data_IF_410694236782
#
_entry.id   IF_410694236782
#
_cell.length_a   1.000
_cell.length_b   1.000
_cell.length_c   1.000
_cell.angle_alpha   90.00
_cell.angle_beta   90.00
_cell.angle_gamma   90.00
#
_symmetry.space_group_name_H-M   'P 1'
#
loop_
_entity.id
_entity.type
_entity.pdbx_description
1 polymer ?
#
# COMPACT_ATOMS: atom_id res chain seq x y z
N UNK A 1 8.02 17.33 13.75
CA UNK A 1 6.88 15.94 14.12
C UNK A 1 5.36 15.86 14.23
N UNK A 2 4.49 15.15 13.47
CA UNK A 2 3.50 15.15 14.17
C UNK A 2 3.06 14.71 15.91
N UNK A 3 2.03 15.62 16.09
CA UNK A 3 1.69 15.08 17.74
C UNK A 3 1.40 13.68 18.32
N UNK A 4 2.05 13.34 19.06
CA UNK A 4 1.47 12.22 19.69
C UNK A 4 0.35 11.52 19.55
N UNK A 5 -0.39 11.91 19.90
CA UNK A 5 -2.28 11.94 19.82
C UNK A 5 -2.68 11.42 18.73
N UNK A 6 -1.94 11.92 17.55
CA UNK A 6 -2.70 12.09 15.95
C UNK A 6 -1.92 11.80 15.26
N UNK A 7 -0.40 10.64 15.37
CA UNK A 7 0.22 10.46 14.73
C UNK A 7 -0.30 8.93 13.62
N UNK A 8 -1.74 8.48 14.30
CA UNK A 8 -1.96 7.80 13.24
C UNK A 8 -2.85 8.20 11.86
N UNK A 9 -3.62 9.46 12.43
CA UNK A 9 -4.04 10.36 11.51
C UNK A 9 -3.20 10.94 10.46
N UNK A 10 -2.18 11.46 10.67
CA UNK A 10 -0.65 12.24 9.69
C UNK A 10 0.14 11.21 9.55
N UNK A 11 0.21 9.64 9.68
CA UNK A 11 0.71 8.69 8.80
C UNK A 11 -0.15 8.03 7.60
N UNK A 12 -1.56 8.29 7.51
CA UNK A 12 -2.45 8.19 6.60
C UNK A 12 -1.84 8.84 5.25
N UNK A 13 -1.55 10.20 5.30
CA UNK A 13 -0.83 11.02 4.33
C UNK A 13 0.12 10.25 3.25
N UNK A 14 0.51 9.10 3.60
CA UNK A 14 2.05 8.99 3.04
C UNK A 14 0.79 7.68 2.07
N UNK A 15 0.14 7.07 2.27
CA UNK A 15 -0.99 6.21 1.51
C UNK A 15 -2.06 7.09 0.89
N UNK A 16 -2.45 8.01 1.24
CA UNK A 16 -3.14 9.14 0.29
C UNK A 16 -2.43 9.61 -0.57
N UNK A 17 -1.03 9.66 -0.41
CA UNK A 17 -0.60 10.76 -1.43
C UNK A 17 0.03 9.78 -2.37
N UNK A 18 0.24 8.63 -2.20
CA UNK A 18 0.54 7.37 -3.03
C UNK A 18 -0.82 7.10 -3.62
N UNK A 19 -1.91 6.81 -3.45
CA UNK A 19 -2.95 6.38 -4.17
C UNK A 19 -3.39 7.53 -4.60
N UNK A 20 -3.20 8.90 -4.22
CA UNK A 20 -3.88 9.88 -5.12
C UNK A 20 -2.85 10.02 -6.22
N UNK A 21 -1.60 9.97 -6.44
CA UNK A 21 -0.95 9.42 -7.59
C UNK A 21 -1.74 8.71 -8.50
N UNK A 22 -1.62 7.32 -7.92
CA UNK A 22 -2.28 6.34 -8.57
C UNK A 22 -3.67 6.55 -9.40
N UNK A 23 -4.43 7.50 -8.51
CA UNK A 23 -5.58 7.52 -9.17
C UNK A 23 -5.58 8.83 -10.39
N UNK A 24 -4.94 10.01 -9.89
CA UNK A 24 -4.62 10.68 -11.43
C UNK A 24 -4.62 9.91 -12.42
N UNK A 25 -3.68 8.98 -12.59
CA UNK A 25 -2.73 8.18 -13.27
C UNK A 25 -4.12 7.26 -14.35
N UNK A 26 -4.70 6.34 -13.28
CA UNK A 26 -5.87 6.04 -13.94
C UNK A 26 -7.08 7.05 -14.31
N UNK A 27 -7.29 7.78 -13.80
CA UNK A 27 -8.43 8.79 -13.98
C UNK A 27 -7.99 9.58 -15.70
N UNK A 28 -6.56 9.64 -15.54
CA UNK A 28 -6.17 10.12 -16.78
C UNK A 28 -6.13 9.25 -18.05
N UNK A 29 -6.00 8.19 -17.55
CA UNK A 29 -6.20 6.50 -18.54
C UNK A 29 -7.88 6.41 -19.60
N UNK A 30 -8.72 6.51 -18.32
CA UNK A 30 -9.89 6.31 -18.43
C UNK A 30 -10.45 7.29 -19.06
N UNK A 31 -9.77 8.81 -18.91
CA UNK A 31 -10.06 9.74 -20.03
C UNK A 31 -9.90 9.83 -21.28
N UNK A 32 -8.49 9.25 -21.24
CA UNK A 32 -8.11 9.54 -22.56
C UNK A 32 -8.42 8.11 -23.65
N UNK A 33 -9.19 6.84 -22.79
CA UNK A 33 -9.58 5.33 -23.36
C UNK A 33 -10.99 6.27 -23.91
N UNK A 34 -12.15 7.24 -23.02
CA UNK A 34 -13.25 7.56 -23.47
C UNK A 34 -13.66 8.23 -24.59
N UNK A 35 -12.27 9.35 -24.66
CA UNK A 35 -12.27 10.17 -25.45
C UNK A 35 -11.40 9.89 -27.00
N UNK A 36 -10.46 8.84 -27.25
CA UNK A 36 -9.24 8.64 -27.77
C UNK A 36 -10.48 7.50 -28.97
N UNK A 37 -10.17 7.39 -30.02
CA UNK A 37 -10.19 5.68 -31.03
C UNK A 37 -9.27 4.62 -29.82
N UNK A 38 -9.76 3.54 -30.13
CA UNK A 38 -8.42 2.21 -30.39
C UNK A 38 -7.20 2.72 -31.06
N UNK A 39 -7.45 3.26 -32.21
CA UNK A 39 -6.16 4.03 -33.02
C UNK A 39 -5.46 4.40 -32.66
N UNK A 40 -5.97 6.01 -32.06
CA UNK A 40 -5.22 6.74 -31.97
C UNK A 40 -4.52 6.98 -30.44
N UNK A 41 -5.37 5.64 -29.87
CA UNK A 41 -4.67 5.19 -28.63
C UNK A 41 -3.48 4.83 -28.71
N UNK A 42 -3.43 3.79 -29.44
CA UNK A 42 -2.52 2.84 -29.91
C UNK A 42 -0.68 3.87 -30.38
N UNK A 43 -1.25 4.66 -31.67
CA UNK A 43 -0.04 5.46 -32.06
C UNK A 43 0.05 6.04 -31.67
N UNK A 44 -0.75 7.33 -30.72
CA UNK A 44 -0.15 8.63 -29.68
C UNK A 44 -0.79 8.54 -28.42
N UNK A 45 -1.67 8.25 -28.36
CA UNK A 45 -2.43 8.09 -26.65
C UNK A 45 -1.77 8.50 -25.59
N UNK A 46 -1.38 7.02 -25.91
CA UNK A 46 -0.48 6.64 -24.69
C UNK A 46 0.79 7.14 -24.18
N UNK A 47 1.34 8.28 -24.67
CA UNK A 47 2.99 9.13 -24.54
C UNK A 47 1.99 9.67 -23.57
N UNK A 48 0.59 10.35 -23.73
CA UNK A 48 0.27 11.66 -22.74
C UNK A 48 0.36 11.51 -20.99
N UNK A 49 0.37 10.00 -20.66
CA UNK A 49 0.60 9.61 -19.54
C UNK A 49 2.08 9.54 -19.03
N UNK A 50 3.40 9.36 -20.33
CA UNK A 50 4.28 9.33 -19.72
C UNK A 50 4.81 10.97 -19.64
N UNK A 51 4.29 12.00 -21.09
CA UNK A 51 4.71 13.24 -20.57
C UNK A 51 4.25 14.06 -19.15
N UNK A 52 3.00 14.07 -19.07
CA UNK A 52 1.86 13.80 -17.98
C UNK A 52 3.18 13.94 -16.70
N UNK A 53 3.55 12.58 -16.52
CA UNK A 53 4.25 11.61 -15.41
C UNK A 53 5.67 12.25 -15.53
N UNK A 54 6.46 12.52 -16.22
CA UNK A 54 7.65 13.01 -16.49
C UNK A 54 7.98 14.47 -16.32
N UNK A 55 6.58 15.43 -16.45
CA UNK A 55 6.77 16.72 -15.77
C UNK A 55 6.50 16.94 -14.45
N UNK A 56 5.44 15.88 -14.15
CA UNK A 56 5.60 15.85 -12.52
C UNK A 56 7.03 15.62 -11.81
N UNK A 57 7.57 14.37 -12.53
CA UNK A 57 8.79 14.14 -11.41
C UNK A 57 9.75 15.43 -11.71
N UNK A 58 9.88 15.76 -12.93
CA UNK A 58 10.84 17.24 -12.90
C UNK A 58 10.41 17.93 -11.42
N UNK A 59 9.13 18.39 -11.67
CA UNK A 59 8.43 19.52 -10.61
C UNK A 59 8.86 18.64 -9.30
N UNK A 60 8.79 17.80 -9.11
CA UNK A 60 8.91 16.72 -7.78
C UNK A 60 10.67 16.86 -7.30
N UNK A 61 11.53 16.74 -7.98
CA UNK A 61 12.89 16.95 -8.19
C UNK A 61 13.05 18.24 -7.87
N UNK A 62 12.34 19.58 -8.24
CA UNK A 62 12.49 20.28 -7.96
C UNK A 62 12.42 20.98 -6.61
N UNK A 63 11.17 20.67 -6.22
CA UNK A 63 11.03 20.25 -5.21
C UNK A 63 11.61 20.06 -3.95
N UNK A 64 12.34 18.66 -3.77
CA UNK A 64 13.11 18.20 -3.23
C UNK A 64 14.68 18.62 -3.13
N UNK A 65 14.68 19.33 -4.28
CA UNK A 65 16.05 20.38 -4.31
C UNK A 65 15.97 21.37 -3.24
N UNK A 66 14.85 22.21 -3.31
CA UNK A 66 14.69 23.58 -2.31
C UNK A 66 13.65 23.04 -0.78
N UNK A 67 13.85 21.60 -0.63
CA UNK A 67 12.94 21.69 1.14
C UNK A 67 14.03 21.99 1.73
N UNK A 68 14.21 22.75 2.71
CA UNK A 68 15.14 22.87 3.68
C UNK A 68 15.39 21.92 4.84
N UNK A 69 16.62 20.77 5.23
CA UNK A 69 16.69 19.71 5.92
C UNK A 69 16.10 20.05 7.06
N UNK A 70 15.43 19.28 7.77
CA UNK A 70 14.92 19.56 9.32
C UNK A 70 15.71 19.79 10.56
N UNK A 71 15.65 20.68 11.10
CA UNK A 71 16.32 21.04 12.53
C UNK A 71 16.74 20.09 13.23
N UNK A 72 16.20 18.96 13.43
CA UNK A 72 16.73 17.46 13.78
C UNK A 72 17.77 17.12 13.39
N UNK A 73 18.07 17.15 12.02
CA UNK A 73 18.65 16.60 10.81
C UNK A 73 20.23 17.39 10.71
N UNK A 74 19.82 19.09 11.09
CA UNK A 74 20.72 19.95 11.43
C UNK A 74 21.47 19.79 12.68
N UNK A 75 21.26 19.68 13.73
CA UNK A 75 21.40 19.65 14.77
C UNK A 75 22.65 17.72 15.26
N UNK A 76 22.10 16.72 14.19
CA UNK A 76 23.76 16.00 14.13
C UNK A 76 24.79 16.44 13.53
N UNK A 77 25.85 17.22 14.32
CA UNK A 77 27.11 17.51 13.46
C UNK A 77 27.69 16.07 12.67
N UNK A 78 28.43 16.49 11.69
CA UNK A 78 29.16 15.57 10.82
C UNK A 78 29.75 14.04 11.11
N UNK A 79 29.66 14.35 12.67
CA UNK A 79 30.57 13.73 13.40
C UNK A 79 31.19 12.05 13.81
N UNK A 80 29.37 12.13 14.04
CA UNK A 80 29.30 10.26 14.17
C UNK A 80 29.59 9.27 13.25
N UNK A 81 30.65 8.55 13.65
CA UNK A 81 30.79 7.48 11.96
C UNK A 81 29.75 6.71 12.09
N UNK A 82 29.33 6.75 10.88
CA UNK A 82 27.99 6.40 10.42
C UNK A 82 28.34 4.31 10.72
N UNK A 83 27.40 4.54 11.42
CA UNK A 83 27.38 2.58 11.24
C UNK A 83 26.97 1.52 10.40
N UNK A 84 27.52 0.82 9.93
CA UNK A 84 27.01 0.21 9.08
C UNK A 84 25.65 -0.39 9.09
N UNK A 85 25.38 -0.54 8.40
CA UNK A 85 23.70 -0.77 8.10
C UNK A 85 23.77 -1.93 8.41
N UNK A 86 24.12 -2.70 7.85
CA UNK A 86 23.71 -4.43 8.37
C UNK A 86 23.89 -4.65 9.28
N UNK A 87 24.78 -4.71 10.03
CA UNK A 87 25.35 -4.83 11.70
C UNK A 87 23.94 -4.56 12.09
N UNK A 88 23.21 -3.29 12.23
CA UNK A 88 21.87 -2.82 12.88
C UNK A 88 21.62 -3.55 12.46
N UNK A 89 20.54 -4.05 11.12
CA UNK A 89 19.93 -4.86 10.93
C UNK A 89 19.64 -6.21 11.64
N UNK A 90 20.85 -7.41 11.97
CA UNK A 90 20.96 -7.98 12.08
C UNK A 90 20.51 -8.32 13.58
N UNK A 91 21.22 -6.98 14.79
CA UNK A 91 20.79 -6.82 16.11
C UNK A 91 19.53 -6.83 16.22
N UNK A 92 18.84 -5.97 15.34
CA UNK A 92 17.23 -5.40 15.48
C UNK A 92 16.55 -6.48 14.58
N UNK A 93 17.06 -8.15 14.15
CA UNK A 93 16.06 -9.07 13.74
C UNK A 93 14.89 -9.45 13.66
N UNK A 94 14.21 -9.29 15.40
CA UNK A 94 13.04 -9.16 15.33
C UNK A 94 12.14 -8.54 15.35
N UNK A 95 12.26 -7.15 15.37
CA UNK A 95 11.92 -5.59 14.65
C UNK A 95 11.40 -6.07 13.03
N UNK A 96 13.01 -6.22 12.45
CA UNK A 96 12.94 -6.52 10.95
C UNK A 96 11.49 -7.75 10.66
N UNK A 97 12.21 -8.55 11.53
CA UNK A 97 11.04 -9.81 11.25
C UNK A 97 9.31 -9.49 11.30
N UNK A 98 8.78 -8.69 12.63
CA UNK A 98 7.76 -7.46 12.53
C UNK A 98 7.53 -6.80 11.41
N UNK A 99 8.82 -6.13 10.96
CA UNK A 99 7.61 -5.35 10.25
C UNK A 99 7.60 -6.02 8.60
N UNK A 100 8.81 -7.29 8.46
CA UNK A 100 8.12 -8.20 7.05
C UNK A 100 6.63 -8.75 7.05
N UNK A 101 6.49 -9.21 8.69
CA UNK A 101 5.49 -9.82 8.67
C UNK A 101 3.96 -9.38 8.61
N UNK A 102 4.24 -7.66 8.99
CA UNK A 102 2.76 -6.70 9.41
C UNK A 102 2.86 -6.33 7.58
N UNK A 103 3.73 -6.46 6.93
CA UNK A 103 3.95 -5.95 5.67
C UNK A 103 3.37 -7.27 4.22
N UNK A 104 3.90 -8.26 4.40
CA UNK A 104 3.57 -9.28 3.65
C UNK A 104 2.12 -9.75 3.09
N UNK A 105 1.26 -9.99 4.11
CA UNK A 105 -0.40 -9.71 3.40
C UNK A 105 -0.76 -8.43 2.74
N UNK A 106 -0.19 -7.52 3.96
CA UNK A 106 -0.54 -6.37 3.44
C UNK A 106 -0.30 -6.16 1.59
N UNK A 107 0.66 -5.85 1.44
CA UNK A 107 1.50 -5.60 0.31
C UNK A 107 0.99 -6.59 -1.11
N UNK A 108 1.09 -8.07 -0.69
CA UNK A 108 0.17 -8.57 -1.90
C UNK A 108 -1.27 -8.13 -2.26
N UNK A 109 -2.09 -8.14 -1.05
CA UNK A 109 -3.60 -7.36 -1.35
C UNK A 109 -3.49 -6.24 -1.57
N UNK A 110 -2.99 -5.32 -1.41
CA UNK A 110 -2.64 -4.32 -1.87
C UNK A 110 -2.55 -4.04 -2.87
N UNK A 111 -1.59 -4.81 -3.99
CA UNK A 111 -1.23 -5.01 -5.24
C UNK A 111 -2.38 -5.40 -5.91
N UNK A 112 -2.84 -6.76 -5.55
CA UNK A 112 -3.78 -6.77 -6.34
C UNK A 112 -5.42 -6.04 -6.44
N UNK A 113 -5.39 -5.94 -5.28
CA UNK A 113 -6.89 -5.27 -5.68
C UNK A 113 -6.87 -3.25 -5.86
N UNK A 114 -5.94 -2.66 -5.75
CA UNK A 114 -5.63 -1.62 -5.46
C UNK A 114 -4.98 -1.35 -6.79
N UNK A 115 -4.06 -2.04 -7.32
CA UNK A 115 -3.32 -1.80 -8.66
C UNK A 115 -3.51 -2.44 -9.97
N UNK A 116 -3.56 -4.00 -9.76
CA UNK A 116 -3.82 -4.50 -11.00
C UNK A 116 -5.36 -5.05 -11.29
N UNK A 117 -5.53 -5.31 -10.18
CA UNK A 117 -7.25 -5.65 -10.08
C UNK A 117 -8.37 -5.13 -11.43
N UNK A 118 -8.03 -3.90 -11.88
CA UNK A 118 -8.86 -3.38 -13.11
C UNK A 118 -7.82 -3.75 -14.46
N UNK A 119 -6.99 -4.21 -14.53
CA UNK A 119 -6.13 -4.22 -15.46
C UNK A 119 -6.23 -5.84 -15.87
N UNK A 120 -6.54 -6.78 -15.24
CA UNK A 120 -6.81 -8.08 -14.89
C UNK A 120 -8.24 -8.33 -14.97
N UNK A 121 -9.54 -7.36 -14.49
CA UNK A 121 -11.08 -7.22 -15.49
C UNK A 121 -10.74 -7.18 -16.61
N UNK A 122 -9.80 -6.12 -17.43
CA UNK A 122 -9.95 -6.28 -19.06
C UNK A 122 -9.46 -7.43 -19.23
N UNK A 123 -8.28 -7.50 -18.73
CA UNK A 123 -7.61 -8.99 -19.98
C UNK A 123 -8.22 -10.38 -19.67
N UNK A 124 -8.24 -10.96 -18.40
CA UNK A 124 -8.85 -12.18 -17.82
C UNK A 124 -9.92 -12.06 -18.45
N UNK A 125 -11.14 -10.82 -17.45
CA UNK A 125 -12.58 -11.23 -17.41
C UNK A 125 -13.37 -10.89 -18.52
N UNK A 126 -12.52 -10.54 -19.86
CA UNK A 126 -12.84 -10.06 -21.17
C UNK A 126 -13.94 -8.46 -20.62
N UNK A 127 -13.70 -7.56 -19.98
CA UNK A 127 -14.68 -6.39 -19.14
C UNK A 127 -13.82 -5.28 -19.96
N UNK A 128 -14.84 -4.42 -20.09
CA UNK A 128 -14.96 -3.26 -21.17
C UNK A 128 -13.41 -2.55 -20.79
N UNK A 129 -12.55 -2.10 -20.70
CA UNK A 129 -11.08 -1.06 -20.55
C UNK A 129 -12.07 -0.06 -20.01
N UNK A 130 -12.99 0.57 -20.23
CA UNK A 130 -13.14 2.09 -19.64
C UNK A 130 -14.13 1.69 -18.41
N UNK A 131 -14.91 0.67 -18.56
CA UNK A 131 -15.83 0.24 -17.39
C UNK A 131 -14.59 -0.31 -16.33
N UNK A 132 -13.79 -0.98 -16.45
CA UNK A 132 -12.94 -1.47 -15.76
C UNK A 132 -12.35 -0.31 -14.70
N UNK A 133 -11.51 0.18 -16.23
CA UNK A 133 -11.10 1.60 -14.63
C UNK A 133 -11.79 2.40 -14.13
N UNK A 134 -12.94 2.78 -14.60
CA UNK A 134 -14.16 3.47 -13.69
C UNK A 134 -14.52 2.91 -12.03
N UNK A 135 -14.31 1.57 -12.22
CA UNK A 135 -14.42 0.52 -11.40
C UNK A 135 -13.37 0.63 -9.83
N UNK A 136 -12.36 0.93 -10.78
CA UNK A 136 -10.71 1.39 -10.52
C UNK A 136 -10.58 2.46 -9.50
N UNK A 137 -11.30 3.39 -10.50
CA UNK A 137 -11.36 4.80 -9.74
C UNK A 137 -12.38 5.01 -8.38
N UNK A 138 -13.52 4.08 -8.34
CA UNK A 138 -14.19 3.89 -7.53
C UNK A 138 -13.84 3.25 -6.24
N UNK A 139 -13.10 2.28 -6.87
CA UNK A 139 -12.42 1.40 -5.29
C UNK A 139 -11.44 1.99 -4.65
N UNK A 140 -10.35 2.98 -5.35
CA UNK A 140 -9.33 3.72 -5.02
C UNK A 140 -9.82 5.04 -4.11
N UNK A 141 -10.98 5.90 -4.39
CA UNK A 141 -11.66 6.49 -4.05
C UNK A 141 -12.37 6.20 -2.35
N UNK A 142 -12.76 4.96 -2.71
CA UNK A 142 -13.07 4.39 -1.02
C UNK A 142 -12.22 4.01 -0.25
N UNK A 143 -10.80 3.76 -1.25
CA UNK A 143 -9.31 3.28 -0.52
C UNK A 143 -9.32 4.83 0.50
N UNK A 144 -8.94 5.72 -0.25
CA UNK A 144 -8.98 7.08 0.56
C UNK A 144 -9.81 7.57 1.36
N UNK A 145 -11.09 7.32 1.41
CA UNK A 145 -12.08 7.57 2.42
C UNK A 145 -11.56 6.95 3.52
N UNK A 146 -11.36 6.11 3.31
CA UNK A 146 -11.30 5.00 4.65
C UNK A 146 -9.88 4.85 5.32
N UNK A 147 -9.09 5.58 5.13
CA UNK A 147 -7.71 6.23 5.50
C UNK A 147 -8.22 6.62 6.13
N UNK A 148 -8.63 8.44 6.79
CA UNK A 148 -8.66 8.81 8.06
C UNK A 148 -10.17 8.28 9.11
N UNK A 149 -10.37 7.29 8.31
CA UNK A 149 -11.59 6.86 9.02
C UNK A 149 -10.59 5.38 10.59
N UNK A 150 -10.28 5.06 9.93
CA UNK A 150 -9.37 4.19 10.35
C UNK A 150 -8.35 4.74 11.29
N UNK A 151 -7.60 5.45 10.84
CA UNK A 151 -6.78 6.27 11.11
C UNK A 151 -7.53 6.98 12.52
N UNK A 152 -8.89 7.82 12.98
CA UNK A 152 -9.20 8.20 13.92
C UNK A 152 -9.55 6.81 14.94
N UNK A 153 -10.15 5.80 14.07
CA UNK A 153 -10.68 4.71 15.08
C UNK A 153 -9.60 4.07 16.18
N UNK A 154 -8.16 3.90 15.25
CA UNK A 154 -7.26 3.82 15.68
C UNK A 154 -6.81 4.36 16.90
N UNK A 155 -6.58 5.99 16.95
CA UNK A 155 -6.69 6.71 18.08
C UNK A 155 -7.39 6.32 19.18
N UNK A 156 -8.44 5.98 18.62
CA UNK A 156 -9.40 5.81 20.17
C UNK A 156 -9.55 4.13 20.50
N UNK A 157 -9.07 3.44 20.03
CA UNK A 157 -9.27 1.96 20.44
C UNK A 157 -7.67 1.00 20.35
N UNK A 158 -6.86 1.69 19.30
CA UNK A 158 -5.71 1.67 20.00
C UNK A 158 -5.01 0.73 18.46
N UNK A 159 -3.91 0.34 18.39
CA UNK A 159 -3.22 0.15 17.14
C UNK A 159 -3.05 -1.64 16.85
N UNK A 160 -3.51 -2.23 17.47
CA UNK A 160 -3.57 -3.64 17.31
C UNK A 160 -4.81 -4.13 16.78
N UNK A 161 -5.88 -3.41 17.67
CA UNK A 161 -6.93 -4.11 17.29
C UNK A 161 -7.68 -3.72 16.46
N UNK A 162 -7.16 -2.40 15.28
CA UNK A 162 -7.50 -2.37 14.11
C UNK A 162 -6.44 -3.06 13.25
N UNK A 163 -5.36 -3.46 13.27
CA UNK A 163 -4.41 -4.08 12.43
C UNK A 163 -4.94 -5.47 12.60
N UNK A 164 -5.43 -6.08 14.19
CA UNK A 164 -6.26 -7.20 13.67
C UNK A 164 -7.57 -7.36 12.46
N UNK A 165 -8.33 -6.46 13.63
CA UNK A 165 -9.61 -6.07 12.48
C UNK A 165 -9.78 -6.38 11.18
N UNK A 166 -8.48 -5.25 10.68
CA UNK A 166 -8.56 -5.22 9.08
C UNK A 166 -8.10 -5.89 8.58
N UNK A 167 -6.75 -6.87 9.23
CA UNK A 167 -6.00 -7.38 8.11
C UNK A 167 -7.38 -9.35 7.93
N UNK A 168 -8.21 -9.43 9.48
CA UNK A 168 -9.28 -10.42 9.89
C UNK A 168 -10.34 -10.31 8.65
N UNK A 169 -11.00 -9.03 8.68
CA UNK A 169 -11.71 -8.45 7.45
C UNK A 169 -11.62 -8.53 6.31
N UNK A 170 -9.96 -8.29 6.10
CA UNK A 170 -9.65 -8.87 4.63
C UNK A 170 -9.62 -10.23 4.09
N UNK A 171 -8.59 -11.24 4.79
CA UNK A 171 -8.75 -12.55 4.95
C UNK A 171 -10.17 -13.03 4.92
N UNK A 172 -11.10 -13.09 5.73
CA UNK A 172 -12.49 -13.55 5.70
C UNK A 172 -13.52 -12.82 4.17
N UNK A 173 -12.89 -11.80 3.88
CA UNK A 173 -13.77 -11.46 2.81
C UNK A 173 -12.98 -11.17 1.47
N UNK A 174 -11.67 -12.32 1.45
CA UNK A 174 -10.80 -12.44 -0.14
C UNK A 174 -11.81 -13.30 -1.05
N UNK A 175 -12.00 -14.31 -0.58
CA UNK A 175 -12.76 -15.51 -1.40
C UNK A 175 -14.09 -14.80 -1.54
N UNK A 176 -14.90 -14.38 -0.47
CA UNK A 176 -16.38 -13.95 -1.12
C UNK A 176 -15.92 -13.15 -2.36
N UNK A 177 -15.65 -12.08 -2.33
CA UNK A 177 -15.19 -10.48 -3.19
C UNK A 177 -14.51 -11.05 -4.58
N UNK A 178 -13.60 -12.11 -4.46
CA UNK A 178 -12.85 -12.91 -5.59
C UNK A 178 -13.88 -13.95 -6.40
N UNK A 179 -15.29 -14.71 -6.31
CA UNK A 179 -16.26 -15.09 -6.72
C UNK A 179 -17.45 -14.21 -6.97
N UNK A 180 -17.71 -12.98 -5.87
CA UNK A 180 -18.13 -12.05 -7.03
C UNK A 180 -18.23 -11.23 -7.87
N UNK A 181 -16.21 -11.46 -8.10
CA UNK A 181 -15.90 -11.07 -9.54
C UNK A 181 -16.25 -11.96 -10.30
N UNK A 182 -16.71 -11.51 -11.41
CA UNK A 182 -17.08 -11.97 -12.80
C UNK A 182 -16.69 -10.92 -13.93
N UNK A 183 -17.85 -10.80 -14.63
CA UNK A 183 -17.97 -9.71 -16.22
C UNK A 183 -18.20 -8.66 -16.04
N UNK A 184 -18.54 -8.06 -14.80
CA UNK A 184 -19.69 -6.75 -14.69
C UNK A 184 -19.08 -5.73 -13.83
N UNK A 185 -18.74 -4.26 -14.41
CA UNK A 185 -17.80 -3.43 -13.97
C UNK A 185 -18.18 -3.16 -12.12
N UNK A 186 -19.98 -3.06 -12.08
CA UNK A 186 -20.05 -3.21 -10.52
C UNK A 186 -19.67 -3.53 -9.48
N UNK A 187 -19.55 -5.08 -10.00
CA UNK A 187 -19.06 -6.43 -9.27
C UNK A 187 -17.68 -6.32 -9.03
N UNK A 188 -16.52 -5.48 -9.87
CA UNK A 188 -15.26 -5.03 -9.74
C UNK A 188 -15.12 -3.74 -8.91
N UNK A 189 -16.09 -2.93 -8.68
CA UNK A 189 -16.51 -2.00 -7.91
C UNK A 189 -16.55 -2.34 -6.38
N UNK A 190 -17.35 -3.40 -6.32
CA UNK A 190 -17.87 -3.41 -4.84
C UNK A 190 -17.01 -4.49 -4.33
N UNK A 191 -15.96 -5.44 -4.89
CA UNK A 191 -15.19 -6.00 -4.40
C UNK A 191 -13.79 -6.07 -4.11
N UNK A 192 -13.48 -4.62 -5.07
CA UNK A 192 -12.70 -3.74 -4.67
C UNK A 192 -12.81 -2.46 -3.80
N UNK A 193 -14.08 -1.87 -3.74
CA UNK A 193 -14.00 -0.98 -2.48
C UNK A 193 -14.43 -1.73 -1.01
N UNK A 194 -14.88 -3.21 -0.91
CA UNK A 194 -14.80 -4.24 0.41
C UNK A 194 -13.46 -4.21 0.87
N UNK A 195 -12.49 -4.63 -0.13
CA UNK A 195 -11.34 -5.15 0.12
C UNK A 195 -10.48 -4.18 0.36
N UNK A 196 -10.71 -3.05 -0.64
CA UNK A 196 -9.42 -1.96 0.20
C UNK A 196 -9.83 -0.97 1.25
N UNK A 197 -11.17 -1.52 1.61
CA UNK A 197 -11.76 -0.55 3.29
C UNK A 197 -11.03 -1.52 4.04
N UNK A 198 -10.89 -2.64 4.23
CA UNK A 198 -10.43 -3.48 4.87
C UNK A 198 -8.92 -3.10 4.73
N UNK A 199 -7.92 -3.00 3.54
CA UNK A 199 -6.93 -2.58 3.58
C UNK A 199 -6.45 -1.69 3.94
N UNK A 200 -7.19 -0.35 4.13
CA UNK A 200 -6.97 0.81 4.69
C UNK A 200 -6.56 0.86 6.15
N UNK A 201 -7.25 -0.12 6.36
CA UNK A 201 -7.30 -0.28 8.24
C UNK A 201 -5.82 -0.64 8.51
N UNK A 202 -5.56 -1.75 7.55
CA UNK A 202 -3.89 -1.66 8.24
C UNK A 202 -2.96 -0.84 7.43
N UNK A 203 -3.14 -0.14 6.62
CA UNK A 203 -2.20 0.55 5.66
C UNK A 203 -1.93 2.50 6.15
N UNK A 204 -3.56 2.82 7.10
CA UNK A 204 -3.11 3.70 7.45
C UNK A 204 -2.44 3.73 9.22
N UNK A 205 -2.02 2.61 9.36
CA UNK A 205 -1.56 2.67 10.82
C UNK A 205 0.07 1.70 10.81
N UNK A 206 0.23 1.48 9.65
CA UNK A 206 1.38 0.32 9.71
C UNK A 206 2.82 1.68 9.61
N UNK A 207 2.66 2.62 9.53
CA UNK A 207 3.79 3.68 9.27
C UNK A 207 4.08 4.08 10.66
N UNK A 208 2.91 3.91 11.40
CA UNK A 208 3.36 4.64 12.68
C UNK A 208 3.68 3.55 13.95
N UNK A 209 3.10 2.37 13.57
CA UNK A 209 3.87 0.98 14.40
C UNK A 209 4.90 1.22 13.88
N UNK A 210 5.21 1.35 12.76
CA UNK A 210 6.97 0.83 11.99
C UNK A 210 7.90 1.94 12.87
N UNK A 211 7.27 3.30 13.27
CA UNK A 211 8.15 4.23 13.33
C UNK A 211 8.37 3.86 15.16
N UNK A 212 7.24 3.10 15.66
CA UNK A 212 7.37 3.02 16.69
C UNK A 212 7.99 1.89 17.60
N UNK A 213 8.45 0.61 16.60
CA UNK A 213 9.10 -0.40 16.55
C UNK A 213 11.12 -0.14 16.93
N UNK A 214 11.24 0.77 16.16
CA UNK A 214 12.33 0.92 15.99
C UNK A 214 12.80 2.60 16.70
N UNK A 215 14.51 2.12 17.35
CA UNK A 215 15.03 3.37 18.21
C UNK A 215 15.34 4.60 16.91
N UNK A 216 14.95 5.86 17.21
CA UNK A 216 15.34 7.05 16.46
C UNK A 216 16.27 6.85 15.86
N UNK A 217 17.29 6.39 16.13
CA UNK A 217 18.78 6.31 15.80
C UNK A 217 18.54 4.77 14.33
N UNK A 218 17.83 4.51 13.96
CA UNK A 218 18.24 2.97 12.89
C UNK A 218 16.88 3.51 12.39
N UNK A 219 15.79 4.06 12.60
CA UNK A 219 14.33 3.74 12.52
C UNK A 219 14.34 4.02 10.87
N UNK A 220 15.06 5.14 10.03
CA UNK A 220 14.99 4.96 8.85
C UNK A 220 15.69 3.76 8.09
N UNK A 221 16.35 3.14 8.40
CA UNK A 221 17.52 1.90 7.66
C UNK A 221 16.17 1.04 7.90
N UNK A 222 16.24 0.45 9.26
CA UNK A 222 15.37 -0.39 10.21
C UNK A 222 14.23 -0.56 9.82
N UNK A 223 13.34 0.17 9.62
CA UNK A 223 12.27 -0.05 8.70
C UNK A 223 12.46 0.06 7.13
N UNK A 224 13.43 1.01 6.67
CA UNK A 224 13.47 1.09 5.06
C UNK A 224 13.84 -0.35 4.07
N UNK A 225 14.98 -0.83 4.97
CA UNK A 225 15.39 -1.91 4.40
C UNK A 225 14.64 -3.36 4.64
N UNK A 226 13.70 -3.76 5.67
CA UNK A 226 13.55 -4.83 6.03
C UNK A 226 11.72 -4.96 4.85
N UNK A 227 11.24 -3.65 4.90
CA UNK A 227 10.32 -2.74 3.94
C UNK A 227 10.42 -3.26 2.61
N UNK A 228 11.77 -2.49 2.15
CA UNK A 228 11.62 -2.82 0.20
C UNK A 228 12.05 -3.97 -0.06
N UNK A 229 12.58 -4.90 0.90
CA UNK A 229 13.02 -6.23 0.31
C UNK A 229 11.67 -6.86 0.28
N UNK A 230 10.85 -6.73 1.70
CA UNK A 230 9.37 -7.26 1.36
C UNK A 230 8.38 -7.56 0.42
N UNK A 231 8.32 -5.71 0.05
CA UNK A 231 7.90 -4.93 -1.01
C UNK A 231 7.67 -5.69 -2.42
N UNK A 232 9.70 -5.99 -2.61
CA UNK A 232 9.77 -6.60 -3.93
C UNK A 232 9.60 -7.87 -3.90
N UNK A 233 10.16 -8.36 -3.00
CA UNK A 233 9.82 -9.98 -3.58
C UNK A 233 8.50 -10.01 -2.98
N UNK A 234 7.38 -9.79 -2.33
CA UNK A 234 6.32 -10.21 -2.55
C UNK A 234 5.15 -9.49 -3.31
N UNK A 235 5.02 -7.92 -3.08
CA UNK A 235 4.17 -6.99 -3.66
C UNK A 235 4.43 -7.40 -4.96
N UNK A 236 5.91 -6.44 -5.59
CA UNK A 236 6.45 -7.07 -6.86
C UNK A 236 6.15 -8.26 -7.61
N UNK A 237 6.18 -9.32 -6.87
CA UNK A 237 6.18 -10.76 -7.66
C UNK A 237 4.19 -11.08 -7.87
N UNK A 238 3.72 -10.75 -6.85
CA UNK A 238 2.18 -11.13 -7.09
C UNK A 238 1.51 -10.88 -7.97
N UNK A 239 1.59 -10.02 -8.65
CA UNK A 239 0.82 -10.13 -9.82
C UNK A 239 1.41 -10.66 -11.03
N UNK A 240 2.41 -11.48 -11.25
CA UNK A 240 3.24 -12.24 -11.90
C UNK A 240 2.65 -13.95 -11.36
N UNK A 241 2.40 -14.35 -10.80
CA UNK A 241 1.86 -15.43 -9.90
C UNK A 241 0.75 -15.50 -9.66
N UNK A 242 0.05 -14.45 -9.34
CA UNK A 242 -1.65 -14.49 -9.95
C UNK A 242 -1.87 -14.84 -11.27
N UNK A 243 -1.26 -14.48 -12.13
CA UNK A 243 -1.31 -14.73 -13.92
C UNK A 243 -0.66 -16.02 -14.11
N UNK A 244 0.14 -16.43 -13.39
CA UNK A 244 0.84 -18.33 -14.11
C UNK A 244 -0.10 -18.72 -13.51
N UNK A 245 -0.43 -18.23 -12.21
CA UNK A 245 -1.59 -19.50 -11.42
C UNK A 245 -2.74 -19.51 -12.06
N UNK A 246 -3.25 -18.50 -12.82
CA UNK A 246 -4.34 -18.53 -13.49
C UNK A 246 -4.26 -19.72 -14.65
N UNK A 247 -3.02 -19.24 -15.45
CA UNK A 247 -2.93 -19.69 -17.42
C UNK A 247 -2.98 -21.22 -16.98
N UNK A 248 -2.26 -21.95 -15.60
CA UNK A 248 -2.53 -22.92 -15.40
C UNK A 248 -3.79 -24.12 -14.57
N UNK A 249 -5.09 -22.98 -14.55
CA UNK A 249 -5.99 -22.96 -13.58
C UNK A 249 -6.34 -23.22 -12.36
N UNK A 250 -5.22 -23.28 -11.39
CA UNK A 250 -5.01 -22.62 -10.37
C UNK A 250 -5.03 -21.33 -9.54
N UNK A 251 -5.68 -20.47 -10.05
CA UNK A 251 -6.04 -19.13 -9.71
C UNK A 251 -6.77 -19.12 -8.17
N UNK A 252 -6.93 -20.37 -7.44
CA UNK A 252 -7.21 -20.95 -6.28
C UNK A 252 -6.10 -20.70 -5.50
N UNK A 253 -5.25 -21.26 -5.82
CA UNK A 253 -3.87 -21.25 -4.96
C UNK A 253 -3.28 -20.21 -4.65
N UNK A 254 -3.39 -19.15 -5.61
CA UNK A 254 -3.51 -17.48 -5.51
C UNK A 254 -3.96 -16.87 -4.60
N UNK A 255 -5.15 -17.41 -4.45
CA UNK A 255 -6.29 -16.64 -3.17
C UNK A 255 -5.60 -17.28 -1.58
N UNK A 256 -5.86 -18.74 -1.37
CA UNK A 256 -5.09 -19.52 -0.90
C UNK A 256 -3.73 -18.60 -0.33
N UNK A 257 -2.79 -18.62 -0.76
CA UNK A 257 -1.37 -18.14 -0.95
C UNK A 257 -1.57 -16.60 -0.16
N UNK A 258 -2.53 -15.72 -0.73
CA UNK A 258 -2.97 -14.18 -0.18
C UNK A 258 -3.95 -14.62 1.23
N UNK A 259 -4.56 -15.24 1.13
CA UNK A 259 -5.09 -15.39 2.90
C UNK A 259 -3.76 -16.34 3.77
N UNK A 260 -2.96 -16.56 3.47
CA UNK A 260 -1.98 -17.40 3.83
C UNK A 260 -1.30 -16.15 4.83
N UNK A 261 -0.48 -15.00 3.83
CA UNK A 261 -0.04 -14.24 4.08
C UNK A 261 -0.54 -13.20 5.21
N UNK A 262 -2.01 -12.74 4.44
CA UNK A 262 -2.95 -12.27 5.67
C UNK A 262 -2.77 -12.83 6.99
N UNK A 263 -2.49 -13.92 7.26
CA UNK A 263 -2.78 -14.63 8.55
C UNK A 263 -1.78 -14.71 9.51
N UNK A 264 -0.43 -14.73 8.57
CA UNK A 264 0.66 -14.37 9.23
C UNK A 264 0.88 -12.97 9.28
N UNK A 265 0.34 -12.30 8.71
CA UNK A 265 0.43 -10.40 9.20
C UNK A 265 -0.58 -10.38 10.36
N UNK A 266 -1.48 -11.10 10.73
CA UNK A 266 -2.56 -11.22 12.11
C UNK A 266 -1.24 -12.05 12.89
N UNK A 267 -1.08 -12.93 13.11
CA UNK A 267 0.08 -13.32 13.98
C UNK A 267 1.05 -12.47 13.91
N UNK A 268 1.66 -12.02 13.56
CA UNK A 268 2.68 -11.33 14.06
C UNK A 268 1.49 -9.38 14.94
N UNK A 269 0.40 -9.33 14.26
CA UNK A 269 -0.49 -8.18 14.77
C UNK A 269 -0.72 -8.68 16.57
N UNK A 270 -0.48 -9.74 16.82
CA UNK A 270 -1.04 -10.45 17.88
C UNK A 270 0.57 -10.34 18.88
N UNK A 271 1.64 -10.72 18.06
CA UNK A 271 2.82 -10.45 18.72
C UNK A 271 3.29 -9.16 19.18
N UNK A 272 2.78 -7.98 18.25
CA UNK A 272 3.32 -6.82 19.09
C UNK A 272 2.30 -6.16 20.21
N UNK A 273 3.04 -5.33 21.32
CA UNK A 273 2.82 -4.76 22.10
C UNK A 273 1.79 -3.40 21.62
N UNK A 274 0.81 -2.83 22.54
CA UNK A 274 -0.13 -1.96 22.06
C UNK A 274 0.99 -0.46 22.08
N UNK A 275 1.00 0.33 20.84
CA UNK A 275 2.14 0.90 21.05
C UNK A 275 1.19 2.35 20.93
N UNK A 276 -0.18 2.80 21.28
CA UNK A 276 -0.95 3.66 21.45
C UNK A 276 -0.21 4.69 22.09
N UNK A 277 -0.01 6.19 22.02
CA UNK A 277 0.44 7.16 23.02
C UNK A 277 2.36 7.17 23.65
N UNK A 278 2.34 6.10 22.73
CA UNK A 278 4.60 5.85 23.16
C UNK A 278 4.93 6.85 22.84
N UNK A 279 6.08 7.47 23.99
CA UNK A 279 7.03 8.76 23.44
C UNK A 279 7.78 8.23 22.67
N UNK A 280 8.76 9.09 22.11
CA UNK A 280 9.62 8.64 21.18
C UNK A 280 10.37 9.74 21.44
N UNK A 281 10.51 10.79 22.33
CA UNK A 281 11.46 11.52 22.58
C UNK A 281 12.64 10.94 23.65
N UNK A 282 12.40 9.37 24.27
CA UNK A 282 13.53 8.98 24.56
C UNK A 282 13.75 7.49 24.13
#
# INVERSE_FOLDING_TARGET
MAPKEKRGFWATLIYTSGTAGILAGTLLGAILTGVLSKADMNAWGWRIPFLVGGALGIYALVMRAKMKETEAFQAEAPTEKREPMWPQIVKYRKQALQVIGLTVGLTVVYYIWGVVAPSYAASSLKMDRGAALWAGVIGNVAFIASLPFWGKLSDRIGRKPVLIVSSAGAALLHFPMTWLLKDSPWQLAVSMSVMLFFIAGSASIVPAVYAELFPTKIRTVGVGVPYSICVAVFGGTAPYLQTWLGSIGQANMFNVYAVILLAIGIAFAFMIPETKGKDLTH
#
